data_IF_125720397352
#
_entry.id   IF_125720397352
#
_cell.length_a   1.000
_cell.length_b   1.000
_cell.length_c   1.000
_cell.angle_alpha   90.00
_cell.angle_beta   90.00
_cell.angle_gamma   90.00
#
_symmetry.space_group_name_H-M   'P 1'
#
loop_
_entity.id
_entity.type
_entity.pdbx_description
1 polymer ?
#
# COMPACT_ATOMS: atom_id res chain seq x y z
N UNK A 1 -18.92 20.24 -19.40
CA UNK A 1 -19.93 19.16 -19.26
C UNK A 1 -19.63 17.38 -19.40
N UNK A 2 -19.45 16.83 -18.32
CA UNK A 2 -19.17 15.57 -18.70
C UNK A 2 -20.55 14.85 -19.38
N UNK A 3 -20.48 14.40 -20.62
CA UNK A 3 -22.00 13.63 -21.11
C UNK A 3 -21.98 11.81 -20.88
N UNK A 4 -22.37 11.67 -19.70
CA UNK A 4 -22.09 10.17 -19.88
C UNK A 4 -22.00 9.44 -18.44
N UNK A 5 -22.25 8.98 -17.65
CA UNK A 5 -21.47 7.64 -17.06
C UNK A 5 -21.33 6.28 -18.06
N UNK A 6 -20.41 5.89 -18.18
CA UNK A 6 -20.15 4.60 -18.99
C UNK A 6 -20.26 3.85 -18.15
N UNK A 7 -20.06 3.18 -17.03
CA UNK A 7 -19.74 2.22 -16.58
C UNK A 7 -19.32 1.81 -14.98
N UNK A 8 -19.87 1.48 -14.02
CA UNK A 8 -18.77 1.49 -12.63
C UNK A 8 -17.92 0.41 -13.32
N UNK A 9 -16.48 0.72 -12.74
CA UNK A 9 -15.71 -0.01 -12.10
C UNK A 9 -14.99 -0.59 -11.06
N UNK A 10 -14.88 -1.66 -11.09
CA UNK A 10 -14.00 -2.35 -9.70
C UNK A 10 -12.59 -2.49 -9.45
N UNK A 11 -11.63 -2.16 -9.25
CA UNK A 11 -10.78 -2.47 -9.35
C UNK A 11 -10.05 -3.10 -7.91
N UNK A 12 -9.41 -4.20 -8.23
CA UNK A 12 -9.01 -4.85 -6.68
C UNK A 12 -7.78 -5.62 -6.57
N UNK A 13 -7.00 -5.75 -6.20
CA UNK A 13 -5.57 -6.17 -5.59
C UNK A 13 -5.97 -6.96 -4.57
N UNK A 14 -5.03 -7.88 -4.66
CA UNK A 14 -5.12 -9.58 -3.56
C UNK A 14 -3.06 -9.13 -2.83
N UNK A 15 -2.98 -9.23 -2.02
CA UNK A 15 -1.79 -8.61 -1.87
C UNK A 15 -1.36 -9.81 -0.17
N UNK A 16 -0.93 -11.04 -0.93
CA UNK A 16 -0.98 -11.92 0.29
C UNK A 16 -2.44 -11.99 0.78
N UNK A 17 -2.36 -12.12 2.10
CA UNK A 17 -3.29 -11.77 3.47
C UNK A 17 -4.43 -10.89 3.25
N UNK A 18 -3.74 -9.92 2.69
CA UNK A 18 -4.67 -8.63 2.66
C UNK A 18 -5.00 -8.45 0.72
N UNK A 19 -6.42 -7.79 1.46
CA UNK A 19 -6.71 -7.32 -0.22
C UNK A 19 -7.66 -6.34 -0.34
N UNK A 20 -7.32 -5.23 -1.38
CA UNK A 20 -8.17 -3.72 -0.78
C UNK A 20 -8.68 -3.90 -2.67
N UNK A 21 -9.51 -2.85 -2.58
CA UNK A 21 -10.31 -2.64 -3.74
C UNK A 21 -11.06 -0.84 -3.61
N UNK A 22 -11.27 -0.70 -4.92
CA UNK A 22 -12.28 0.70 -5.41
C UNK A 22 -13.34 0.51 -6.29
N UNK A 23 -14.26 1.00 -5.87
CA UNK A 23 -15.26 0.86 -6.83
C UNK A 23 -15.63 2.45 -7.26
N UNK A 24 -16.13 2.54 -8.61
CA UNK A 24 -15.94 3.95 -8.81
C UNK A 24 -16.27 4.07 -10.51
N UNK A 25 -17.44 4.85 -10.72
CA UNK A 25 -17.85 5.85 -11.96
C UNK A 25 -16.78 5.74 -13.15
N UNK A 26 -16.45 5.32 -14.42
CA UNK A 26 -16.02 5.62 -15.18
C UNK A 26 -16.59 6.51 -16.49
N UNK A 27 -15.90 7.63 -16.77
CA UNK A 27 -17.15 8.51 -17.27
C UNK A 27 -16.33 8.39 -18.95
N UNK A 28 -16.98 8.62 -19.90
CA UNK A 28 -15.76 9.21 -21.28
C UNK A 28 -15.77 10.37 -21.33
N UNK A 29 -13.76 10.58 -20.99
CA UNK A 29 -13.71 12.23 -21.33
C UNK A 29 -13.31 12.18 -23.03
N UNK A 30 -13.70 13.11 -23.59
CA UNK A 30 -14.17 14.12 -24.25
C UNK A 30 -12.99 14.53 -25.26
N UNK A 31 -12.02 13.57 -25.61
CA UNK A 31 -10.57 14.39 -26.26
C UNK A 31 -9.34 13.67 -25.59
N UNK A 32 -8.25 13.94 -26.29
CA UNK A 32 -6.73 13.85 -25.63
C UNK A 32 -6.64 14.61 -24.54
N UNK A 33 -5.91 13.78 -23.49
CA UNK A 33 -5.09 14.44 -22.31
C UNK A 33 -4.47 15.41 -22.28
N UNK A 34 -4.78 16.54 -22.39
CA UNK A 34 -3.63 17.75 -22.30
C UNK A 34 -2.90 17.41 -21.20
N UNK A 35 -1.50 18.20 -21.52
CA UNK A 35 -0.38 17.93 -20.35
C UNK A 35 -0.83 18.89 -19.71
N UNK A 36 -0.54 18.63 -17.70
CA UNK A 36 -0.89 20.09 -16.95
C UNK A 36 0.27 20.53 -16.94
N UNK A 37 0.36 21.51 -16.68
CA UNK A 37 1.40 22.52 -16.57
C UNK A 37 1.18 23.24 -15.58
N UNK A 38 0.02 23.27 -14.97
CA UNK A 38 -0.32 23.84 -13.67
C UNK A 38 0.15 23.13 -12.20
N UNK A 39 0.40 23.77 -11.01
CA UNK A 39 0.97 23.53 -9.56
C UNK A 39 -0.30 22.22 -9.95
N UNK A 40 0.20 21.35 -8.82
CA UNK A 40 -0.83 20.61 -8.18
C UNK A 40 -1.68 21.42 -6.62
N UNK A 41 -3.06 21.25 -7.23
CA UNK A 41 -4.06 21.63 -6.27
C UNK A 41 -3.42 21.06 -4.57
N UNK A 42 -3.72 21.98 -3.55
CA UNK A 42 -3.75 20.81 -2.69
C UNK A 42 -4.85 19.76 -2.02
N UNK A 43 -5.81 19.51 -2.96
CA UNK A 43 -6.92 18.52 -2.81
C UNK A 43 -6.43 17.32 -3.61
N UNK A 44 -5.58 17.67 -4.94
CA UNK A 44 -4.90 16.87 -5.68
C UNK A 44 -3.61 15.93 -4.91
N UNK A 45 -2.49 17.19 -3.83
CA UNK A 45 -1.94 16.50 -2.83
C UNK A 45 -2.40 15.36 -2.30
N UNK A 46 -3.51 16.00 -1.34
CA UNK A 46 -4.40 14.83 -0.57
C UNK A 46 -4.25 13.47 -1.23
N UNK A 47 -4.86 13.32 -2.18
CA UNK A 47 -4.92 12.21 -3.05
C UNK A 47 -4.31 11.54 -3.74
N UNK A 48 -2.98 11.98 -4.01
CA UNK A 48 -1.83 11.52 -4.34
C UNK A 48 -1.01 10.69 -3.03
N UNK A 49 -1.02 11.24 -2.37
CA UNK A 49 -0.80 10.56 -0.90
C UNK A 49 -1.29 9.51 -0.42
N UNK A 50 -2.84 9.86 -0.55
CA UNK A 50 -3.87 8.23 -0.17
C UNK A 50 -3.17 6.86 -1.56
N UNK A 51 -3.06 7.68 -2.29
CA UNK A 51 -2.54 6.78 -3.67
C UNK A 51 -1.34 6.40 -3.53
N UNK A 52 -0.33 7.03 -2.77
CA UNK A 52 1.47 6.75 -2.55
C UNK A 52 1.22 5.74 -1.51
N UNK A 53 0.36 5.72 -0.24
CA UNK A 53 0.02 5.11 1.14
C UNK A 53 -0.73 3.53 0.62
N UNK A 54 -1.57 3.99 -0.06
CA UNK A 54 -2.81 2.62 -0.75
C UNK A 54 -1.27 1.57 -1.88
N UNK A 55 -0.93 2.25 -2.29
CA UNK A 55 0.37 1.79 -3.20
C UNK A 55 1.44 1.43 -2.10
N UNK A 56 2.07 1.83 -1.70
CA UNK A 56 3.29 1.34 -0.37
C UNK A 56 2.42 0.16 0.32
N UNK A 57 0.87 -0.17 0.83
CA UNK A 57 0.60 -1.13 1.62
C UNK A 57 0.65 -2.18 0.99
N UNK A 58 0.13 -2.17 -0.27
CA UNK A 58 -0.18 -3.28 -1.30
C UNK A 58 1.37 -3.88 -1.34
N UNK A 59 2.37 -3.04 -1.97
CA UNK A 59 4.05 -3.65 -1.50
C UNK A 59 4.33 -4.29 -0.48
N UNK A 60 3.87 -3.84 0.60
CA UNK A 60 4.46 -4.60 1.93
C UNK A 60 3.81 -5.65 1.67
N UNK A 61 2.43 -5.60 1.87
CA UNK A 61 1.88 -7.25 2.22
C UNK A 61 2.19 -8.01 1.11
N UNK A 62 2.44 -7.19 -0.40
CA UNK A 62 3.24 -8.75 -0.90
C UNK A 62 4.10 -9.13 -1.25
N UNK A 63 5.05 -8.69 -0.54
CA UNK A 63 6.22 -9.25 -0.42
C UNK A 63 7.05 -9.24 1.46
N UNK A 64 6.19 -8.82 2.55
CA UNK A 64 6.95 -9.45 3.67
C UNK A 64 5.74 -9.61 4.83
N UNK A 65 6.48 -10.27 5.84
CA UNK A 65 5.77 -10.91 6.95
C UNK A 65 6.13 -10.18 8.25
N UNK A 66 5.67 -10.89 8.77
CA UNK A 66 6.02 -11.07 10.64
C UNK A 66 7.29 -11.16 11.20
N UNK A 67 8.19 -11.94 10.22
CA UNK A 67 9.18 -12.91 10.42
C UNK A 67 10.33 -11.53 10.07
N UNK A 68 9.75 -10.77 8.98
CA UNK A 68 10.74 -9.39 8.65
C UNK A 68 11.00 -8.37 9.53
N UNK A 69 11.75 -7.38 9.04
CA UNK A 69 12.12 -6.42 9.91
C UNK A 69 11.73 -5.16 9.49
N UNK A 70 11.30 -4.52 10.36
CA UNK A 70 11.29 -2.42 10.60
C UNK A 70 12.62 -2.01 11.33
N UNK A 71 13.04 -1.62 10.82
CA UNK A 71 14.16 -0.75 10.97
C UNK A 71 13.81 0.34 11.16
N UNK A 72 14.46 1.28 12.08
CA UNK A 72 14.70 2.64 12.40
C UNK A 72 16.31 2.53 12.94
N UNK A 73 17.02 3.96 11.76
CA UNK A 73 18.41 4.57 11.74
C UNK A 73 18.51 5.72 12.15
N UNK A 74 18.98 6.46 13.15
CA UNK A 74 19.51 7.77 13.81
C UNK A 74 21.06 7.61 13.60
N UNK A 75 21.61 8.72 13.67
CA UNK A 75 22.78 9.33 13.84
C UNK A 75 23.33 10.21 14.95
N UNK A 76 24.62 9.24 15.45
CA UNK A 76 25.05 10.25 16.68
C UNK A 76 25.35 11.27 16.47
N UNK A 77 25.89 12.72 17.08
CA UNK A 77 26.23 13.94 16.90
C UNK A 77 27.75 13.62 16.36
N UNK A 78 27.72 14.47 15.20
CA UNK A 78 28.71 14.56 14.26
C UNK A 78 29.06 13.50 13.12
N UNK A 79 27.95 12.99 13.22
CA UNK A 79 28.03 12.06 12.19
C UNK A 79 26.94 11.78 11.19
N UNK A 80 26.16 13.31 11.15
CA UNK A 80 24.94 13.56 10.22
C UNK A 80 25.21 14.30 9.11
N UNK A 81 24.33 13.63 8.31
CA UNK A 81 24.75 14.25 6.82
C UNK A 81 24.15 15.43 6.54
N UNK A 82 25.07 16.05 6.09
CA UNK A 82 25.55 17.44 5.51
C UNK A 82 24.34 17.95 4.45
N UNK A 83 23.52 16.76 3.33
CA UNK A 83 23.05 17.32 2.13
C UNK A 83 22.11 15.97 2.55
N UNK A 84 21.15 16.26 1.12
CA UNK A 84 19.94 14.94 1.07
C UNK A 84 20.76 14.00 0.31
N UNK A 85 21.67 13.94 -0.49
CA UNK A 85 22.24 12.75 -1.48
C UNK A 85 23.37 12.49 -0.79
N UNK A 86 23.92 13.05 0.23
CA UNK A 86 24.83 12.37 1.60
C UNK A 86 24.33 11.30 2.15
N UNK A 87 22.91 12.15 3.05
CA UNK A 87 21.75 10.98 3.53
C UNK A 87 21.97 9.82 2.80
N UNK A 88 21.44 9.70 1.19
CA UNK A 88 21.30 8.98 0.50
C UNK A 88 22.28 7.92 0.11
N UNK A 89 23.18 8.46 -0.28
CA UNK A 89 24.42 7.62 -0.05
C UNK A 89 24.44 6.65 0.97
N UNK A 90 24.96 7.58 2.05
CA UNK A 90 24.96 6.63 3.04
C UNK A 90 24.03 5.44 3.53
N UNK A 91 23.08 5.59 3.37
CA UNK A 91 21.46 4.78 3.37
C UNK A 91 22.06 3.69 2.20
N UNK A 92 22.19 4.37 0.92
CA UNK A 92 22.56 3.07 -0.15
C UNK A 92 24.15 2.24 0.35
N UNK A 93 25.24 2.55 0.91
CA UNK A 93 26.34 2.14 1.50
C UNK A 93 25.56 0.78 2.47
N UNK A 94 24.47 1.19 3.66
CA UNK A 94 24.43 0.23 4.29
C UNK A 94 23.83 -1.03 3.73
N UNK A 95 22.92 -0.67 3.10
CA UNK A 95 21.71 -1.46 1.99
C UNK A 95 23.15 -2.41 1.12
N UNK A 96 24.06 -1.49 0.83
CA UNK A 96 25.11 -2.35 0.25
C UNK A 96 26.13 -3.74 1.19
N UNK A 97 26.12 -3.60 2.46
CA UNK A 97 26.77 -3.69 3.57
C UNK A 97 26.16 -5.17 4.07
N UNK A 98 24.52 -4.84 4.00
CA UNK A 98 23.32 -5.85 4.35
C UNK A 98 23.60 -6.69 3.22
N UNK A 99 23.20 -6.80 1.37
CA UNK A 99 23.03 -7.08 0.81
C UNK A 99 24.19 -8.43 0.62
N UNK A 100 25.37 -7.98 0.82
CA UNK A 100 26.81 -8.35 1.10
C UNK A 100 26.54 -9.89 1.86
N UNK A 101 26.15 -9.60 3.18
CA UNK A 101 26.12 -10.39 4.36
C UNK A 101 24.76 -11.52 4.16
N UNK A 102 23.93 -11.09 3.27
CA UNK A 102 22.48 -11.94 2.53
C UNK A 102 22.92 -13.58 1.96
N UNK A 103 23.91 -12.45 1.21
CA UNK A 103 24.39 -13.39 -0.01
C UNK A 103 25.25 -14.64 0.40
N UNK A 104 26.49 -14.19 1.68
CA UNK A 104 26.91 -14.80 2.45
C UNK A 104 26.20 -15.99 2.93
N UNK A 105 24.78 -16.16 3.51
CA UNK A 105 24.12 -16.93 4.02
C UNK A 105 23.12 -17.58 2.69
N UNK A 106 23.09 -17.30 1.58
CA UNK A 106 22.32 -17.52 0.40
C UNK A 106 20.82 -17.46 0.35
N UNK A 107 21.06 -16.27 1.00
CA UNK A 107 19.55 -15.22 0.87
C UNK A 107 19.77 -14.11 0.06
N UNK A 108 18.71 -13.75 -0.41
CA UNK A 108 18.35 -12.23 -1.21
C UNK A 108 17.34 -11.55 -0.15
N UNK A 109 18.44 -10.24 -0.34
CA UNK A 109 17.50 -9.03 0.17
C UNK A 109 16.62 -8.31 -0.22
N UNK A 110 15.53 -8.41 0.40
CA UNK A 110 14.12 -7.40 0.01
C UNK A 110 14.27 -6.07 0.68
N UNK A 111 13.86 -5.34 0.49
CA UNK A 111 13.67 -3.82 0.90
C UNK A 111 12.99 -2.46 0.82
N UNK A 112 12.51 -2.03 1.41
CA UNK A 112 12.23 -0.49 1.26
C UNK A 112 12.30 0.17 2.43
N UNK A 113 12.38 1.31 1.84
CA UNK A 113 13.27 2.24 2.42
C UNK A 113 13.27 4.14 2.39
N UNK A 114 12.96 4.46 3.08
CA UNK A 114 12.42 6.32 3.17
C UNK A 114 13.62 6.79 4.18
N UNK A 115 13.36 8.21 3.73
CA UNK A 115 14.76 9.00 4.82
C UNK A 115 14.57 10.35 4.85
N UNK A 116 13.86 10.93 6.20
CA UNK A 116 13.00 12.06 6.67
C UNK A 116 13.79 12.78 7.35
N UNK A 117 12.83 13.90 7.33
CA UNK A 117 13.58 14.86 9.01
C UNK A 117 12.89 14.94 9.55
N UNK A 118 13.45 14.65 11.30
CA UNK A 118 12.45 14.63 12.08
C UNK A 118 12.12 16.00 12.53
N UNK A 119 10.21 16.07 12.71
CA UNK A 119 9.97 17.06 13.07
C UNK A 119 9.74 18.09 13.94
N UNK A 120 10.39 17.60 14.96
CA UNK A 120 11.17 18.30 15.99
C UNK A 120 12.03 19.25 16.45
N UNK A 121 13.30 18.62 15.71
CA UNK A 121 15.18 18.45 16.09
C UNK A 121 15.23 18.60 14.43
N UNK A 122 14.48 18.38 13.88
CA UNK A 122 15.18 18.75 12.06
C UNK A 122 16.23 17.34 11.87
N UNK A 123 16.50 16.79 12.34
CA UNK A 123 17.60 15.60 12.66
C UNK A 123 17.34 14.19 11.06
N UNK A 124 18.18 14.18 10.46
CA UNK A 124 17.83 13.10 9.34
C UNK A 124 17.89 11.73 10.14
N UNK A 125 17.14 10.94 9.62
CA UNK A 125 16.78 9.50 9.98
C UNK A 125 16.11 8.63 8.61
N UNK A 126 16.59 6.90 8.98
CA UNK A 126 15.81 6.64 8.20
C UNK A 126 14.89 5.34 8.57
N UNK A 127 14.08 4.98 7.96
CA UNK A 127 12.35 3.82 8.21
C UNK A 127 13.10 2.67 7.06
N UNK A 128 13.57 1.71 7.44
CA UNK A 128 13.84 0.54 6.38
C UNK A 128 12.86 -0.72 7.02
N UNK A 129 12.34 -1.02 5.66
CA UNK A 129 11.63 -2.81 5.97
C UNK A 129 12.70 -3.45 5.15
N UNK A 130 13.07 -4.67 5.54
CA UNK A 130 14.13 -5.65 4.98
C UNK A 130 13.27 -7.16 5.43
N UNK A 131 13.66 -7.77 4.73
CA UNK A 131 13.33 -9.44 4.86
C UNK A 131 14.43 -9.95 5.71
N UNK A 132 13.71 -10.71 6.47
CA UNK A 132 14.05 -11.24 7.50
C UNK A 132 15.20 -12.39 7.57
N UNK A 133 15.10 -13.25 8.26
CA UNK A 133 16.83 -14.48 7.90
C UNK A 133 18.17 -13.76 8.29
N UNK A 134 18.62 -12.66 8.21
CA UNK A 134 19.66 -12.26 9.27
C UNK A 134 19.56 -12.06 10.90
N UNK A 135 20.22 -12.07 11.54
CA UNK A 135 20.19 -11.57 12.62
C UNK A 135 20.21 -10.49 12.81
N UNK A 136 18.96 -10.01 14.03
CA UNK A 136 18.99 -8.09 14.24
C UNK A 136 20.11 -7.35 14.61
N UNK A 137 20.84 -8.42 15.80
CA UNK A 137 22.22 -7.59 16.35
C UNK A 137 22.99 -7.12 15.04
N UNK A 138 23.65 -8.24 13.99
CA UNK A 138 24.36 -8.53 12.63
C UNK A 138 23.67 -7.21 11.84
N UNK A 139 22.10 -6.88 12.09
CA UNK A 139 21.46 -5.48 10.94
C UNK A 139 22.11 -4.60 11.47
N UNK A 140 21.91 -4.41 13.29
CA UNK A 140 22.27 -3.24 13.91
C UNK A 140 23.52 -3.05 13.66
N UNK A 141 24.48 -3.84 13.62
CA UNK A 141 25.82 -3.21 14.03
C UNK A 141 26.39 -3.04 12.95
N UNK A 142 25.79 -3.65 11.63
CA UNK A 142 26.47 -2.73 10.48
C UNK A 142 26.37 -0.80 10.22
N UNK A 143 25.11 -0.78 10.80
CA UNK A 143 24.69 0.58 10.82
C UNK A 143 25.77 1.49 11.43
N UNK A 144 26.65 1.51 12.34
CA UNK A 144 27.77 1.71 12.65
C UNK A 144 27.97 3.77 12.66
N UNK A 145 26.84 4.57 12.62
CA UNK A 145 26.91 5.83 12.57
C UNK A 145 25.97 6.92 13.56
N UNK A 146 25.33 5.72 14.48
CA UNK A 146 24.32 5.71 15.35
C UNK A 146 23.84 4.95 15.88
N UNK A 147 22.12 5.14 16.40
CA UNK A 147 21.49 4.15 17.22
C UNK A 147 20.89 3.67 15.47
N UNK A 148 20.40 2.49 15.90
CA UNK A 148 19.65 1.34 14.80
C UNK A 148 18.83 0.52 15.87
N UNK A 149 17.49 0.58 15.60
CA UNK A 149 16.55 -0.06 16.21
C UNK A 149 15.49 -1.01 15.53
N UNK A 150 15.63 -2.02 15.59
CA UNK A 150 14.85 -3.18 14.80
C UNK A 150 13.88 -3.89 15.34
N UNK A 151 12.72 -3.88 14.77
CA UNK A 151 11.95 -4.58 15.45
C UNK A 151 11.48 -5.76 14.41
N UNK A 152 10.16 -6.77 14.59
CA UNK A 152 9.53 -7.45 13.34
C UNK A 152 8.77 -6.97 13.00
N UNK A 153 8.02 -6.77 12.25
CA UNK A 153 6.94 -6.06 11.56
C UNK A 153 5.70 -6.63 11.96
N UNK A 154 5.25 -5.75 12.53
CA UNK A 154 3.54 -5.54 13.15
C UNK A 154 2.16 -5.84 12.31
N UNK A 155 1.62 -6.85 11.99
CA UNK A 155 0.55 -6.44 11.02
C UNK A 155 -0.29 -6.62 12.41
N UNK A 156 -1.32 -5.13 12.39
CA UNK A 156 -2.70 -5.03 12.87
C UNK A 156 -3.69 -5.58 12.18
N UNK A 157 -4.97 -5.37 12.49
CA UNK A 157 -6.42 -5.73 11.86
C UNK A 157 -6.35 -4.44 10.23
N UNK A 158 -5.94 -3.37 10.41
CA UNK A 158 -5.21 -2.96 9.02
C UNK A 158 -4.13 -2.89 8.49
N UNK A 159 -3.32 -3.71 8.84
CA UNK A 159 -2.54 -4.94 7.95
C UNK A 159 -1.08 -3.75 8.37
N UNK A 160 -0.11 -3.25 7.90
CA UNK A 160 1.06 -2.22 8.04
C UNK A 160 0.69 -0.72 7.37
N UNK A 161 -0.51 -0.45 7.25
CA UNK A 161 -0.88 1.09 7.03
C UNK A 161 -0.27 1.78 7.71
N UNK A 162 0.02 1.82 8.74
CA UNK A 162 0.30 2.66 10.13
C UNK A 162 1.81 2.85 9.65
N UNK A 163 2.63 2.06 9.29
CA UNK A 163 3.88 1.95 8.74
C UNK A 163 4.19 2.73 7.22
N UNK A 164 2.84 2.31 6.67
CA UNK A 164 2.91 2.39 5.43
C UNK A 164 2.76 4.01 5.45
N UNK A 165 1.96 4.55 5.98
CA UNK A 165 1.42 5.76 6.41
C UNK A 165 2.55 7.00 6.26
N UNK A 166 3.76 6.65 7.36
CA UNK A 166 4.71 6.75 7.86
C UNK A 166 5.70 7.33 6.73
N UNK A 167 6.23 6.06 5.86
CA UNK A 167 6.81 5.96 5.00
C UNK A 167 6.36 6.92 3.66
N UNK A 168 5.56 7.09 3.32
CA UNK A 168 4.52 7.17 2.30
C UNK A 168 4.68 9.19 2.63
N UNK A 169 4.77 9.32 3.89
CA UNK A 169 4.17 11.01 4.16
C UNK A 169 5.00 12.16 3.82
N UNK A 170 6.09 12.53 3.53
CA UNK A 170 6.98 13.26 3.08
C UNK A 170 7.98 13.39 2.07
N UNK A 171 7.13 14.24 1.03
CA UNK A 171 7.70 14.75 -0.12
C UNK A 171 9.05 15.71 0.00
N UNK A 172 10.11 15.45 1.04
CA UNK A 172 11.23 15.86 1.66
C UNK A 172 11.87 15.54 0.40
N UNK A 173 12.06 14.48 -0.50
CA UNK A 173 12.87 13.62 -1.42
C UNK A 173 12.58 13.83 -2.68
N UNK A 174 13.37 13.62 -4.05
CA UNK A 174 12.89 13.36 -5.44
C UNK A 174 11.98 11.90 -5.28
N UNK A 175 12.29 11.10 -4.74
CA UNK A 175 11.32 9.87 -4.29
C UNK A 175 10.84 9.51 -2.76
N UNK A 176 9.45 9.49 -2.78
CA UNK A 176 8.90 8.94 -1.20
C UNK A 176 9.34 7.73 -0.69
N UNK A 177 9.83 6.59 -1.24
CA UNK A 177 11.18 5.73 -0.54
C UNK A 177 11.65 4.91 -1.87
N UNK A 178 12.59 3.89 -1.49
CA UNK A 178 13.51 3.34 -2.49
C UNK A 178 13.16 1.67 -2.21
N UNK A 179 13.43 1.32 -3.01
CA UNK A 179 13.00 -0.75 -3.22
C UNK A 179 14.07 -1.32 -3.70
N UNK A 180 13.99 -2.62 -3.34
CA UNK A 180 14.60 -3.59 -4.03
C UNK A 180 14.10 -3.85 -5.28
N UNK A 181 15.03 -4.29 -6.30
CA UNK A 181 14.31 -4.60 -7.57
C UNK A 181 13.49 -6.05 -7.64
N UNK A 182 13.92 -6.94 -6.24
CA UNK A 182 13.25 -8.33 -6.86
C UNK A 182 11.90 -8.54 -5.66
N UNK A 183 10.95 -7.19 -5.52
CA UNK A 183 9.80 -7.11 -5.08
C UNK A 183 8.68 -7.65 -6.32
N UNK A 184 7.90 -8.70 -5.59
CA UNK A 184 6.88 -8.37 -6.54
C UNK A 184 5.84 -7.49 -6.24
N UNK A 185 5.47 -6.62 -7.46
CA UNK A 185 4.71 -5.76 -7.59
C UNK A 185 3.33 -6.44 -7.90
N UNK A 186 2.37 -5.73 -7.12
CA UNK A 186 0.79 -6.17 -6.99
C UNK A 186 0.33 -5.64 -8.38
N UNK A 187 -0.64 -6.90 -8.92
CA UNK A 187 -1.41 -6.76 -9.81
C UNK A 187 -2.70 -6.21 -9.84
N UNK A 188 -3.40 -5.14 -10.21
CA UNK A 188 -4.98 -4.91 -10.52
C UNK A 188 -5.50 -5.73 -11.21
N UNK A 189 -6.54 -6.47 -10.45
CA UNK A 189 -8.11 -7.00 -11.58
C UNK A 189 -8.90 -6.03 -11.56
N UNK A 190 -9.23 -5.57 -12.72
CA UNK A 190 -10.20 -4.75 -13.12
C UNK A 190 -11.77 -5.13 -13.42
N UNK A 191 -12.63 -4.84 -13.08
CA UNK A 191 -13.76 -4.89 -13.38
C UNK A 191 -14.95 -4.07 -13.68
N UNK A 192 -15.10 -4.38 -15.51
CA UNK A 192 -16.09 -3.02 -15.46
C UNK A 192 -17.53 -3.66 -15.92
N UNK A 193 -18.45 -2.80 -16.08
CA UNK A 193 -19.69 -2.96 -16.04
C UNK A 193 -20.59 -4.05 -14.95
N UNK A 194 -19.40 -4.52 -14.27
CA UNK A 194 -20.19 -5.60 -13.41
C UNK A 194 -21.13 -5.18 -12.46
N UNK A 195 -21.32 -4.14 -11.85
CA UNK A 195 -21.78 -3.53 -10.75
C UNK A 195 -22.94 -2.50 -11.65
N UNK A 196 -23.92 -2.55 -11.17
CA UNK A 196 -25.01 -1.49 -11.93
C UNK A 196 -25.59 -0.48 -11.09
N UNK A 197 -26.29 0.43 -11.17
CA UNK A 197 -26.43 1.35 -10.03
C UNK A 197 -27.61 0.99 -9.28
N UNK A 198 -27.87 -0.27 -9.34
CA UNK A 198 -28.39 -0.52 -7.95
C UNK A 198 -27.86 -1.22 -6.97
N UNK A 199 -26.78 -1.68 -7.60
CA UNK A 199 -25.82 -2.59 -6.53
C UNK A 199 -25.19 -1.72 -5.94
N UNK A 200 -25.02 -0.20 -6.73
CA UNK A 200 -24.20 0.56 -5.87
C UNK A 200 -24.80 1.33 -4.82
N UNK A 201 -26.41 1.18 -5.08
CA UNK A 201 -27.13 2.03 -3.85
C UNK A 201 -27.40 1.11 -2.87
N UNK A 202 -27.40 -0.40 -3.14
CA UNK A 202 -27.82 -1.21 -1.89
C UNK A 202 -26.41 -1.28 -1.04
N UNK A 203 -24.89 -0.99 -1.79
CA UNK A 203 -24.09 -0.95 -0.90
C UNK A 203 -23.62 0.52 -0.14
N UNK A 204 -23.98 1.14 -0.72
CA UNK A 204 -24.03 2.63 -0.14
C UNK A 204 -25.14 2.66 0.94
N UNK A 205 -26.30 2.01 1.14
CA UNK A 205 -27.12 1.65 1.96
C UNK A 205 -26.33 0.66 3.46
N UNK A 206 -26.17 -0.19 3.16
CA UNK A 206 -25.45 -1.64 3.48
C UNK A 206 -24.22 -1.02 4.41
N UNK A 207 -23.32 0.42 3.70
CA UNK A 207 -22.68 0.99 4.50
C UNK A 207 -23.09 2.26 6.01
N UNK A 208 -24.00 2.90 5.06
CA UNK A 208 -25.02 3.50 6.11
C UNK A 208 -25.71 2.72 7.48
N UNK A 209 -26.08 1.38 6.89
CA UNK A 209 -26.42 0.66 8.42
C UNK A 209 -25.35 0.00 8.72
N UNK A 210 -24.19 -0.43 8.43
CA UNK A 210 -23.36 -0.97 9.59
C UNK A 210 -23.84 -2.23 9.06
N UNK A 211 -23.81 -2.63 7.52
CA UNK A 211 -24.06 -4.34 7.70
C UNK A 211 -23.56 -4.27 6.03
N UNK A 212 -22.37 -3.60 5.70
CA UNK A 212 -21.87 -3.90 4.67
C UNK A 212 -21.28 -5.05 4.12
N UNK A 213 -20.35 -5.40 5.67
CA UNK A 213 -19.59 -6.73 6.00
C UNK A 213 -20.45 -8.00 4.95
N UNK A 214 -21.86 -8.02 4.91
CA UNK A 214 -22.10 -8.98 4.06
C UNK A 214 -22.05 -8.87 2.81
N UNK A 215 -22.50 -8.55 1.83
CA UNK A 215 -21.97 -7.92 0.78
C UNK A 215 -20.60 -8.19 0.49
N UNK A 216 -19.83 -7.95 1.14
CA UNK A 216 -18.18 -7.78 0.82
C UNK A 216 -17.86 -9.50 0.49
N UNK A 217 -18.45 -10.02 1.85
CA UNK A 217 -17.97 -11.22 2.13
C UNK A 217 -18.51 -12.00 1.36
N UNK A 218 -19.88 -12.21 1.01
CA UNK A 218 -20.67 -12.75 -0.23
C UNK A 218 -19.65 -13.04 -1.16
N UNK A 219 -19.43 -11.48 -2.00
CA UNK A 219 -18.71 -11.37 -3.01
C UNK A 219 -17.12 -12.18 -3.32
N UNK A 220 -16.26 -12.19 -2.04
CA UNK A 220 -15.52 -12.68 -1.53
C UNK A 220 -14.95 -13.76 -0.35
N UNK A 221 -15.86 -14.51 -0.60
CA UNK A 221 -15.39 -15.37 0.74
C UNK A 221 -14.47 -15.80 1.25
N UNK A 222 -13.10 -16.17 0.92
CA UNK A 222 -12.06 -16.24 1.24
C UNK A 222 -11.30 -15.15 2.00
N UNK A 223 -12.26 -13.82 1.75
CA UNK A 223 -11.78 -13.03 2.72
C UNK A 223 -13.01 -12.59 4.00
N UNK A 224 -12.90 -11.59 5.25
CA UNK A 224 -13.81 -10.71 5.63
C UNK A 224 -13.13 -9.38 5.88
N UNK A 225 -14.25 -8.80 5.70
CA UNK A 225 -14.02 -7.53 5.29
C UNK A 225 -13.77 -6.85 6.85
N UNK A 226 -12.36 -5.97 6.52
CA UNK A 226 -11.89 -5.08 7.36
C UNK A 226 -12.56 -3.79 7.29
N UNK A 227 -12.60 -3.35 6.51
CA UNK A 227 -13.31 -1.83 6.38
C UNK A 227 -14.10 -1.20 5.21
N UNK A 228 -15.27 -0.90 5.23
CA UNK A 228 -15.74 0.02 3.75
C UNK A 228 -16.16 1.04 4.34
N UNK A 229 -15.92 1.95 3.09
CA UNK A 229 -15.94 3.53 2.95
C UNK A 229 -16.25 3.68 1.58
N UNK A 230 -17.56 4.80 2.00
CA UNK A 230 -18.31 5.58 0.89
C UNK A 230 -18.25 6.74 0.85
N UNK A 231 -17.95 7.64 -0.50
CA UNK A 231 -17.68 9.34 -0.92
C UNK A 231 -19.05 9.38 -1.72
N UNK A 232 -19.33 10.49 -1.88
CA UNK A 232 -20.20 11.19 -3.19
C UNK A 232 -19.35 12.15 -3.79
N UNK A 233 -19.04 12.11 -4.66
CA UNK A 233 -18.21 13.55 -5.81
C UNK A 233 -20.00 14.19 -5.84
N UNK A 234 -19.54 15.76 -5.39
CA UNK A 234 -20.48 17.01 -5.51
C UNK A 234 -20.56 17.27 -7.44
N UNK A 235 -19.27 17.07 -7.56
CA UNK A 235 -19.08 17.43 -9.17
C UNK A 235 -19.61 16.21 -10.47
N UNK A 236 -19.40 15.21 -10.22
CA UNK A 236 -19.50 14.57 -10.83
C UNK A 236 -21.11 13.59 -10.57
N UNK A 237 -21.12 13.38 -9.03
CA UNK A 237 -22.44 13.14 -8.73
C UNK A 237 -22.02 11.16 -8.36
N UNK A 238 -21.06 10.80 -9.05
CA UNK A 238 -20.49 9.61 -8.54
C UNK A 238 -19.72 9.22 -7.16
N UNK A 239 -19.92 7.70 -7.18
CA UNK A 239 -20.32 7.21 -5.96
C UNK A 239 -19.36 6.60 -5.73
N UNK A 240 -18.05 6.82 -5.27
CA UNK A 240 -16.68 6.09 -4.77
C UNK A 240 -16.36 4.88 -3.64
N UNK A 241 -16.41 3.90 -3.88
CA UNK A 241 -16.41 2.95 -2.37
C UNK A 241 -15.07 2.38 -2.58
N UNK A 242 -14.05 2.60 -1.41
CA UNK A 242 -13.28 2.18 -0.56
C UNK A 242 -13.17 0.75 0.08
N UNK A 243 -12.70 -0.44 -0.10
CA UNK A 243 -12.79 -1.67 0.80
C UNK A 243 -11.51 -2.42 1.14
N UNK A 244 -11.31 -2.76 2.33
CA UNK A 244 -10.40 -3.31 3.10
C UNK A 244 -10.91 -4.67 3.41
N UNK A 245 -9.87 -5.56 2.81
CA UNK A 245 -10.26 -6.93 3.25
C UNK A 245 -9.16 -8.23 3.69
N UNK A 246 -9.44 -8.92 4.99
CA UNK A 246 -8.36 -9.82 5.34
C UNK A 246 -8.86 -11.03 4.47
N UNK A 247 -7.92 -11.87 4.46
CA UNK A 247 -7.84 -13.33 4.34
C UNK A 247 -8.39 -14.21 5.85
N UNK A 248 -9.90 -14.78 5.06
CA UNK A 248 -10.30 -16.31 6.77
C UNK A 248 -8.87 -16.65 7.62
N UNK A 249 -8.85 -16.62 8.55
CA UNK A 249 -7.96 -17.59 8.61
C UNK A 249 -9.03 -19.26 8.61
N UNK A 250 -8.18 -20.33 7.81
CA UNK A 250 -8.37 -21.55 7.21
C UNK A 250 -7.45 -22.79 8.66
N UNK A 251 -8.80 -22.89 8.98
CA UNK A 251 -8.38 -23.94 9.99
C UNK A 251 -8.00 -25.50 9.36
N UNK A 252 -6.87 -25.63 8.56
CA UNK A 252 -7.14 -26.68 7.81
C UNK A 252 -5.96 -26.68 6.41
N UNK A 253 -5.04 -27.16 6.70
CA UNK A 253 -3.56 -27.45 6.36
C UNK A 253 -4.01 -27.64 4.63
N UNK A 254 -3.50 -27.09 3.66
CA UNK A 254 -2.50 -26.80 2.50
C UNK A 254 -3.05 -25.21 1.55
N UNK A 255 -1.41 -25.34 0.89
CA UNK A 255 -1.21 -24.49 -0.21
C UNK A 255 -2.68 -23.45 -0.60
N UNK A 256 -2.19 -22.49 -0.68
CA UNK A 256 -2.77 -21.26 -1.17
C UNK A 256 -2.99 -21.23 -2.82
N UNK A 257 -4.56 -21.69 -2.98
CA UNK A 257 -5.29 -21.68 -4.23
C UNK A 257 -5.53 -19.83 -4.56
N UNK A 258 -4.83 -19.42 -5.51
CA UNK A 258 -5.35 -18.05 -5.48
C UNK A 258 -6.93 -17.90 -5.78
N UNK A 259 -7.68 -17.13 -5.01
CA UNK A 259 -8.61 -16.83 -4.88
C UNK A 259 -9.46 -16.59 -6.61
N UNK A 260 -10.45 -17.24 -6.26
CA UNK A 260 -11.59 -17.70 -7.29
C UNK A 260 -12.38 -16.57 -7.53
N UNK A 261 -12.22 -15.45 -7.84
CA UNK A 261 -13.54 -14.50 -8.05
C UNK A 261 -14.69 -15.29 -8.73
N UNK A 262 -15.67 -14.81 -7.85
CA UNK A 262 -17.41 -15.80 -8.84
C UNK A 262 -17.25 -14.70 -9.44
N UNK A 263 -17.60 -14.55 -10.72
CA UNK A 263 -18.31 -14.17 -11.98
C UNK A 263 -19.72 -14.35 -11.31
N UNK A 264 -20.02 -13.06 -11.27
CA UNK A 264 -21.79 -12.88 -11.74
C UNK A 264 -21.98 -13.11 -12.46
N UNK A 265 -23.16 -14.14 -13.02
CA UNK A 265 -23.54 -14.35 -14.38
C UNK A 265 -24.74 -13.31 -14.03
N UNK A 266 -24.98 -12.27 -15.22
CA UNK A 266 -26.13 -11.63 -15.12
C UNK A 266 -27.32 -12.21 -15.08
N UNK A 267 -28.19 -11.89 -14.08
CA UNK A 267 -29.24 -11.91 -13.34
C UNK A 267 -30.35 -11.68 -15.08
N UNK A 268 -30.56 -12.83 -15.46
CA UNK A 268 -31.57 -12.93 -16.97
C UNK A 268 -32.54 -12.37 -16.94
N UNK A 269 -33.21 -11.21 -17.14
CA UNK A 269 -34.25 -10.96 -17.28
C UNK A 269 -35.58 -12.06 -17.60
N UNK A 270 -36.42 -12.29 -17.23
CA UNK A 270 -37.67 -12.87 -17.42
C UNK A 270 -38.65 -11.93 -17.24
#
# INVERSE_FOLDING_TARGET
MYTGRTFNRESVYVCGDYMDGDIYPVFQAPGKRRSRCKPTSEIQQKLNQKNAEKKLTRLVHSNFTEDDIALHLTYRPGEEPQTEEEAQRILSNYIRRLKRRYAKLGLELKYISCTEYGKTNGKVHHHVILSGGLDRDTIEKVWGLGYANSKRLQFNESGVTGLAHYIAKDKHFFKRWNQSRNLTIPQCAQFDGQLNMDDIADIEEAIECGTQWQWFEDRYPDFQLVEATCYKNNINRGTYIHFEMRRREWSGSSAARPARMKKRTPSGAS
#
